data_IF_377186072152
#
_entry.id   IF_377186072152
#
_cell.length_a   1.000
_cell.length_b   1.000
_cell.length_c   1.000
_cell.angle_alpha   90.00
_cell.angle_beta   90.00
_cell.angle_gamma   90.00
#
_symmetry.space_group_name_H-M   'P 1'
#
loop_
_entity.id
_entity.type
_entity.pdbx_description
1 polymer ?
#
# COMPACT_ATOMS: atom_id res chain seq x y z
N UNK A 1 57.48 46.16 66.49
CA UNK A 1 57.77 46.30 65.39
C UNK A 1 56.89 46.06 64.34
N UNK A 2 56.37 46.99 64.24
CA UNK A 2 55.41 46.93 62.48
C UNK A 2 55.66 46.19 61.69
N UNK A 3 54.86 45.66 61.01
CA UNK A 3 54.05 46.16 60.05
C UNK A 3 53.71 45.34 58.75
N UNK A 4 51.89 44.90 58.54
CA UNK A 4 51.61 44.98 57.04
C UNK A 4 50.68 43.30 56.89
N UNK A 5 49.75 43.77 57.20
CA UNK A 5 48.68 43.29 56.21
C UNK A 5 48.25 43.31 54.91
N UNK A 6 48.47 42.62 53.71
CA UNK A 6 47.88 42.36 52.45
C UNK A 6 47.06 41.79 52.10
N UNK A 7 45.96 42.07 52.09
CA UNK A 7 45.12 41.12 51.31
C UNK A 7 45.45 40.67 49.73
N UNK A 8 44.78 39.61 49.81
CA UNK A 8 44.64 38.96 47.94
C UNK A 8 43.78 37.63 47.97
N UNK A 9 42.62 38.04 47.27
CA UNK A 9 42.13 37.09 46.73
C UNK A 9 41.57 36.18 47.30
N UNK A 10 39.86 35.89 46.78
CA UNK A 10 39.66 34.50 46.88
C UNK A 10 39.76 33.33 45.34
N UNK A 11 40.59 32.63 45.64
CA UNK A 11 40.62 31.50 44.17
C UNK A 11 39.12 30.87 44.30
N UNK A 12 38.64 31.55 43.00
CA UNK A 12 37.50 30.62 42.73
C UNK A 12 37.70 29.81 42.00
N UNK A 13 37.60 28.41 42.49
CA UNK A 13 37.56 27.46 42.08
C UNK A 13 36.92 27.25 40.97
N UNK A 14 37.32 27.33 39.81
CA UNK A 14 36.15 27.07 38.46
C UNK A 14 36.31 25.64 38.27
N UNK A 15 34.92 24.89 38.28
CA UNK A 15 34.54 23.89 37.72
C UNK A 15 34.64 23.68 36.56
N UNK A 16 35.93 22.99 35.84
CA UNK A 16 35.85 22.93 34.36
C UNK A 16 35.16 21.54 34.57
N UNK A 17 33.63 21.48 34.33
CA UNK A 17 32.69 21.14 33.85
C UNK A 17 33.27 20.95 32.46
N UNK A 18 33.42 19.88 32.09
CA UNK A 18 34.13 19.64 30.49
C UNK A 18 32.54 19.06 30.29
N UNK A 19 31.85 20.42 29.56
CA UNK A 19 30.67 19.79 28.40
C UNK A 19 31.37 19.19 27.42
N UNK A 20 31.33 18.04 27.72
CA UNK A 20 31.40 17.30 26.45
C UNK A 20 30.18 17.91 25.25
N UNK A 21 30.21 18.66 24.38
CA UNK A 21 29.57 18.83 23.62
C UNK A 21 29.56 18.02 22.33
N UNK A 22 28.78 16.57 22.63
CA UNK A 22 28.90 15.93 21.74
C UNK A 22 28.41 16.58 20.35
N UNK A 23 29.12 16.92 19.23
CA UNK A 23 28.58 17.24 17.73
C UNK A 23 27.41 15.90 17.10
N UNK A 24 25.93 16.64 17.74
CA UNK A 24 25.13 15.48 17.26
C UNK A 24 24.84 15.80 15.96
N UNK A 25 25.24 16.61 15.23
CA UNK A 25 24.43 16.47 13.82
C UNK A 25 25.75 16.70 13.07
N UNK A 26 26.81 15.71 12.72
CA UNK A 26 27.43 15.46 12.14
C UNK A 26 28.00 14.40 11.00
N UNK A 27 28.51 14.69 10.31
CA UNK A 27 28.18 14.23 8.48
C UNK A 27 28.80 12.53 8.99
N UNK A 28 27.81 11.70 8.68
CA UNK A 28 28.85 10.40 9.02
C UNK A 28 29.16 10.14 7.12
N UNK A 29 28.09 10.17 6.25
CA UNK A 29 28.11 9.64 5.11
C UNK A 29 27.88 10.73 3.92
N UNK A 30 28.82 10.39 2.59
CA UNK A 30 28.22 11.70 1.82
C UNK A 30 27.97 10.42 0.55
N UNK A 31 26.88 10.91 -0.42
CA UNK A 31 25.79 9.84 -0.92
C UNK A 31 25.88 10.65 -2.48
N UNK A 32 27.10 10.94 -3.70
CA UNK A 32 26.54 12.09 -4.12
C UNK A 32 26.72 13.03 -3.88
N UNK A 33 27.43 13.95 -2.54
CA UNK A 33 27.37 15.31 -2.75
C UNK A 33 26.58 15.57 -1.55
N UNK A 34 25.44 14.52 -1.58
CA UNK A 34 24.00 14.66 -0.53
C UNK A 34 24.55 13.92 0.70
N UNK A 35 24.41 14.72 1.78
CA UNK A 35 25.16 14.15 3.49
C UNK A 35 24.09 13.44 3.56
N UNK A 36 24.53 12.29 5.05
CA UNK A 36 23.99 11.27 5.57
C UNK A 36 24.37 11.79 6.93
N UNK A 37 23.54 12.32 7.72
CA UNK A 37 23.92 12.66 8.99
C UNK A 37 23.83 11.84 10.09
N UNK A 38 24.61 11.43 11.39
CA UNK A 38 24.30 10.31 12.43
C UNK A 38 23.48 10.57 13.47
N UNK A 39 22.78 11.76 12.97
CA UNK A 39 21.63 12.00 13.92
C UNK A 39 20.03 11.80 13.27
N UNK A 40 19.86 11.37 11.73
CA UNK A 40 19.33 10.85 10.98
C UNK A 40 19.20 9.22 10.85
N UNK A 41 20.68 8.32 11.13
CA UNK A 41 21.08 7.37 11.74
C UNK A 41 20.45 7.15 12.35
N UNK A 42 20.32 7.59 13.72
CA UNK A 42 19.66 6.86 15.24
C UNK A 42 18.08 7.82 15.07
N UNK A 43 17.75 8.51 14.42
CA UNK A 43 16.00 8.81 14.19
C UNK A 43 15.62 7.99 13.08
N UNK A 44 16.20 7.19 12.27
CA UNK A 44 15.67 5.88 11.26
C UNK A 44 15.88 4.77 12.61
N UNK A 45 16.75 4.51 13.00
CA UNK A 45 16.97 3.40 13.89
C UNK A 45 15.63 3.70 14.87
N UNK A 46 15.39 4.14 15.60
CA UNK A 46 14.45 4.74 16.68
C UNK A 46 13.09 4.41 16.22
N UNK A 47 12.87 5.50 15.20
CA UNK A 47 11.76 5.45 14.23
C UNK A 47 11.07 4.15 13.89
N UNK A 48 12.45 2.95 12.83
CA UNK A 48 11.39 2.00 12.45
C UNK A 48 12.06 0.98 13.39
N UNK A 49 12.38 0.87 14.25
CA UNK A 49 13.57 -0.09 15.12
C UNK A 49 14.13 -1.04 14.40
N UNK A 50 15.30 -0.61 13.54
CA UNK A 50 16.25 -1.08 13.01
C UNK A 50 17.71 -1.50 13.60
N UNK A 51 18.84 -1.87 13.64
CA UNK A 51 19.76 -2.10 13.38
C UNK A 51 20.24 -0.86 12.92
N UNK A 52 21.60 -0.18 13.17
CA UNK A 52 22.61 1.26 12.68
C UNK A 52 22.78 0.93 11.17
N UNK A 53 23.23 -0.52 10.88
CA UNK A 53 23.35 -0.62 9.54
C UNK A 53 21.82 -1.18 8.51
N UNK A 54 21.06 -1.40 9.09
CA UNK A 54 19.71 -1.17 8.45
C UNK A 54 19.06 0.13 8.19
N UNK A 55 19.42 0.74 8.81
CA UNK A 55 19.01 2.61 8.70
C UNK A 55 20.51 3.22 7.89
N UNK A 56 21.44 2.95 8.01
CA UNK A 56 22.66 3.39 7.21
C UNK A 56 22.08 2.97 5.68
N UNK A 57 21.45 1.48 5.49
CA UNK A 57 21.60 0.98 4.24
C UNK A 57 19.96 1.87 3.55
N UNK A 58 19.20 2.22 3.85
CA UNK A 58 17.84 2.67 4.13
C UNK A 58 18.53 4.36 3.73
N UNK A 59 19.04 4.60 3.96
CA UNK A 59 19.60 6.35 4.16
C UNK A 59 20.36 6.28 2.60
N UNK A 60 20.54 5.49 2.40
CA UNK A 60 22.07 5.25 1.38
C UNK A 60 20.98 5.38 0.17
N UNK A 61 20.22 4.42 0.32
CA UNK A 61 18.92 3.78 -0.35
C UNK A 61 18.58 5.12 -1.00
N UNK A 62 17.56 5.53 -0.11
CA UNK A 62 17.05 7.10 -0.02
C UNK A 62 17.66 8.07 -0.86
N UNK A 63 19.07 8.41 -0.32
CA UNK A 63 19.83 9.46 -1.51
C UNK A 63 20.16 9.14 -2.30
N UNK A 64 20.19 7.95 -3.03
CA UNK A 64 20.41 7.42 -4.45
C UNK A 64 19.41 7.12 -5.31
N UNK A 65 17.80 7.04 -4.78
CA UNK A 65 16.83 6.90 -5.44
C UNK A 65 16.51 8.91 -5.55
N UNK A 66 16.61 9.60 -4.43
CA UNK A 66 16.52 10.95 -4.98
C UNK A 66 17.53 11.46 -6.18
N UNK A 67 18.65 11.58 -5.66
CA UNK A 67 19.76 11.86 -6.87
C UNK A 67 19.33 11.27 -8.53
N UNK A 68 18.89 10.33 -8.16
CA UNK A 68 18.23 9.74 -9.83
C UNK A 68 16.93 10.18 -10.45
N UNK A 69 16.17 10.66 -9.30
CA UNK A 69 14.60 11.10 -9.89
C UNK A 69 14.70 12.61 -10.26
N UNK A 70 15.91 13.47 -9.54
CA UNK A 70 16.96 14.63 -9.41
C UNK A 70 17.39 14.39 -10.73
N UNK A 71 18.10 13.37 -11.41
CA UNK A 71 18.74 13.62 -12.94
C UNK A 71 17.80 13.45 -14.02
N UNK A 72 16.40 12.48 -13.93
CA UNK A 72 15.40 12.34 -14.72
C UNK A 72 15.30 13.83 -15.18
N UNK A 73 15.05 14.47 -14.33
CA UNK A 73 14.41 15.76 -14.57
C UNK A 73 13.11 15.61 -14.69
N UNK A 74 12.35 14.71 -13.70
CA UNK A 74 10.88 14.69 -13.79
C UNK A 74 10.34 15.56 -12.87
N UNK A 75 9.53 16.35 -13.57
CA UNK A 75 8.63 17.53 -12.89
C UNK A 75 7.29 16.87 -13.07
N UNK A 76 6.32 17.63 -11.98
CA UNK A 76 4.84 17.18 -11.78
C UNK A 76 4.30 18.67 -11.51
N UNK A 77 3.26 19.14 -11.88
CA UNK A 77 2.83 20.24 -12.39
C UNK A 77 1.88 20.26 -11.02
N UNK A 78 1.92 21.30 -10.46
CA UNK A 78 0.45 22.10 -9.26
C UNK A 78 -1.01 21.35 -9.91
N UNK A 79 -1.00 21.50 -10.81
CA UNK A 79 -2.57 21.26 -11.41
C UNK A 79 -2.37 19.39 -11.59
N UNK A 80 -1.63 18.94 -12.39
CA UNK A 80 -1.16 16.95 -11.79
C UNK A 80 -1.43 16.99 -10.62
N UNK A 81 -1.16 17.33 -9.29
CA UNK A 81 -1.35 17.16 -8.43
C UNK A 81 -3.00 17.14 -7.98
N UNK A 82 -3.78 18.28 -8.53
CA UNK A 82 -4.75 18.81 -7.83
C UNK A 82 -5.41 17.75 -9.03
N UNK A 83 -5.26 17.26 -9.87
CA UNK A 83 -6.04 16.41 -10.63
C UNK A 83 -6.17 15.39 -10.31
N UNK A 84 -5.13 14.80 -9.92
CA UNK A 84 -4.99 13.10 -8.67
C UNK A 84 -5.51 13.74 -7.48
N UNK A 85 -5.98 14.28 -6.87
CA UNK A 85 -6.57 14.42 -5.71
C UNK A 85 -8.17 14.12 -5.74
N UNK A 86 -8.41 15.27 -6.96
CA UNK A 86 -10.37 15.30 -7.57
C UNK A 86 -9.78 13.67 -7.95
N UNK A 87 -9.61 12.85 -8.65
CA UNK A 87 -9.61 11.23 -9.11
C UNK A 87 -9.54 10.48 -7.59
N UNK A 88 -8.34 11.07 -6.98
CA UNK A 88 -8.32 10.17 -5.22
C UNK A 88 -9.99 10.08 -4.22
N UNK A 89 -10.56 11.94 -4.75
CA UNK A 89 -11.82 12.56 -3.94
C UNK A 89 -12.87 11.27 -4.23
N UNK A 90 -12.86 11.55 -5.85
CA UNK A 90 -14.14 10.96 -6.47
C UNK A 90 -13.78 8.77 -6.44
N UNK A 91 -12.98 8.83 -6.03
CA UNK A 91 -13.14 7.25 -5.96
C UNK A 91 -13.74 6.99 -4.55
N UNK A 92 -13.20 7.74 -3.34
CA UNK A 92 -14.07 7.57 -1.68
C UNK A 92 -14.85 8.05 -1.67
N UNK A 93 -15.57 9.04 -2.61
CA UNK A 93 -16.73 9.53 -2.90
C UNK A 93 -16.96 10.42 -1.09
N UNK A 94 -15.59 11.58 -1.37
CA UNK A 94 -15.23 12.46 -0.53
C UNK A 94 -15.14 13.83 -1.06
N UNK A 95 -15.69 14.86 -0.16
CA UNK A 95 -15.53 16.21 -0.67
C UNK A 95 -14.01 16.63 -0.53
N UNK A 96 -13.48 17.62 -1.11
CA UNK A 96 -11.87 18.52 -0.80
C UNK A 96 -12.17 18.66 0.80
N UNK A 97 -13.37 19.21 1.17
CA UNK A 97 -13.18 19.55 2.73
C UNK A 97 -13.19 18.55 3.60
N UNK A 98 -13.52 17.19 3.28
CA UNK A 98 -14.07 16.03 3.88
C UNK A 98 -12.48 15.76 4.01
N UNK A 99 -11.55 15.59 2.72
CA UNK A 99 -10.60 15.22 2.98
C UNK A 99 -9.54 15.75 4.05
N UNK A 100 -9.43 17.27 3.51
CA UNK A 100 -8.89 18.10 4.28
C UNK A 100 -8.83 17.62 5.65
N UNK A 101 -10.01 17.30 5.91
CA UNK A 101 -10.52 17.09 7.81
C UNK A 101 -9.88 15.76 8.11
N UNK A 102 -10.22 14.72 7.14
CA UNK A 102 -9.62 13.51 7.19
C UNK A 102 -7.90 13.25 7.54
N UNK A 103 -7.16 13.97 6.56
CA UNK A 103 -6.09 14.39 6.80
C UNK A 103 -5.53 14.93 8.05
N UNK A 104 -6.33 16.02 8.31
CA UNK A 104 -5.74 16.98 9.85
C UNK A 104 -6.05 15.93 10.87
N UNK A 105 -7.41 15.28 10.92
CA UNK A 105 -7.43 13.76 12.43
C UNK A 105 -5.69 13.02 12.25
N UNK A 106 -4.99 12.79 11.25
CA UNK A 106 -4.26 11.85 11.32
C UNK A 106 -2.62 13.11 11.26
N UNK A 107 -3.15 14.22 11.89
CA UNK A 107 -1.75 15.03 11.95
C UNK A 107 -0.98 15.57 10.28
N UNK A 108 -1.48 15.25 9.09
CA UNK A 108 -0.79 15.53 7.95
C UNK A 108 -1.71 17.21 7.75
N UNK A 109 -1.11 18.06 7.26
CA UNK A 109 -1.33 19.16 6.47
C UNK A 109 -1.42 18.74 5.06
N UNK A 110 -2.29 19.54 4.76
CA UNK A 110 -3.21 19.75 3.28
C UNK A 110 -1.85 20.30 2.14
N UNK A 111 -0.73 20.90 2.66
CA UNK A 111 0.13 21.08 1.84
C UNK A 111 1.27 20.19 2.01
N UNK A 112 1.65 19.69 2.87
CA UNK A 112 2.21 18.34 3.33
C UNK A 112 1.84 16.91 2.66
N UNK A 113 0.89 16.66 2.86
CA UNK A 113 0.04 15.69 1.69
C UNK A 113 0.11 16.21 0.09
N UNK A 114 -0.01 17.47 -0.15
CA UNK A 114 0.20 17.73 -1.58
C UNK A 114 1.56 17.63 -2.02
N UNK A 115 2.67 17.90 -0.97
CA UNK A 115 4.16 17.69 -1.19
C UNK A 115 4.54 15.90 -1.30
N UNK A 116 3.73 15.71 -0.62
CA UNK A 116 4.26 13.87 -0.29
C UNK A 116 3.58 13.27 -2.07
N UNK A 117 2.19 13.62 -2.53
CA UNK A 117 1.77 13.07 -3.48
C UNK A 117 2.69 13.09 -4.75
N UNK A 118 3.13 14.82 -5.10
CA UNK A 118 4.01 15.17 -5.86
C UNK A 118 4.96 14.01 -5.45
N UNK A 119 5.68 13.73 -4.66
CA UNK A 119 6.45 12.93 -4.66
C UNK A 119 6.86 11.87 -5.55
N UNK A 120 5.20 10.82 -4.69
CA UNK A 120 5.00 9.43 -4.95
C UNK A 120 4.16 9.71 -6.64
N UNK A 121 4.09 10.42 -7.34
CA UNK A 121 4.19 10.51 -8.73
C UNK A 121 5.02 11.19 -9.15
N UNK A 122 6.29 11.68 -8.73
CA UNK A 122 7.26 11.79 -9.78
C UNK A 122 7.97 10.21 -9.29
N UNK A 123 8.01 9.71 -8.51
CA UNK A 123 8.24 8.34 -8.06
C UNK A 123 7.83 7.20 -9.19
N UNK A 124 6.76 7.38 -9.51
CA UNK A 124 5.94 6.87 -10.61
C UNK A 124 6.39 6.97 -12.20
N UNK A 125 6.21 8.30 -12.21
CA UNK A 125 6.60 8.40 -13.65
C UNK A 125 8.24 7.92 -13.18
N UNK A 126 9.25 8.57 -12.87
CA UNK A 126 10.41 7.75 -12.75
C UNK A 126 10.98 6.26 -13.02
N UNK A 127 9.85 5.22 -12.57
CA UNK A 127 9.67 3.79 -12.62
C UNK A 127 9.27 3.62 -14.35
N UNK A 128 8.04 4.63 -14.48
CA UNK A 128 7.48 4.33 -15.89
C UNK A 128 8.82 4.43 -17.35
N UNK A 129 9.92 5.58 -16.96
CA UNK A 129 10.45 6.34 -17.62
C UNK A 129 12.06 4.70 -17.97
N UNK A 130 11.86 5.03 -16.47
CA UNK A 130 13.74 4.26 -16.24
C UNK A 130 13.49 2.72 -15.76
N UNK A 131 12.73 2.41 -15.14
CA UNK A 131 12.51 0.71 -15.33
C UNK A 131 11.68 0.14 -15.79
N UNK A 132 10.39 0.26 -15.80
CA UNK A 132 9.73 -0.63 -16.47
C UNK A 132 9.67 -1.31 -17.88
N UNK A 133 10.19 -0.20 -18.47
CA UNK A 133 11.22 -1.39 -19.74
C UNK A 133 11.89 -2.69 -19.84
N UNK A 134 12.92 -2.79 -18.20
CA UNK A 134 12.92 -3.68 -17.85
C UNK A 134 12.58 -4.75 -17.54
N UNK A 135 11.13 -4.90 -17.90
CA UNK A 135 10.13 -6.07 -17.19
C UNK A 135 9.65 -6.42 -18.53
N UNK A 136 10.17 -7.62 -18.61
CA UNK A 136 9.25 -8.54 -20.38
C UNK A 136 7.77 -8.52 -19.63
N UNK A 137 6.78 -8.63 -20.47
CA UNK A 137 5.85 -9.04 -20.74
C UNK A 137 5.61 -10.94 -20.73
N UNK A 138 5.09 -11.10 -20.08
CA UNK A 138 5.23 -12.64 -19.03
C UNK A 138 4.53 -13.62 -20.38
N UNK A 139 4.81 -14.69 -20.70
CA UNK A 139 4.51 -15.76 -21.40
C UNK A 139 3.63 -16.23 -20.33
N UNK A 140 2.61 -17.39 -21.48
CA UNK A 140 1.47 -18.39 -20.26
C UNK A 140 2.60 -19.36 -19.68
N UNK A 141 3.72 -19.55 -20.36
CA UNK A 141 4.51 -20.52 -19.26
C UNK A 141 5.65 -19.84 -18.57
N UNK A 142 5.65 -18.73 -18.39
CA UNK A 142 6.07 -17.70 -17.10
C UNK A 142 5.50 -17.82 -16.09
N UNK A 143 4.14 -17.35 -16.40
CA UNK A 143 2.55 -17.62 -15.64
C UNK A 143 2.80 -18.72 -14.70
N UNK A 144 2.72 -19.99 -15.57
CA UNK A 144 2.34 -21.28 -15.38
C UNK A 144 3.23 -21.83 -14.15
N UNK A 145 4.94 -21.85 -14.63
CA UNK A 145 5.77 -21.35 -14.02
C UNK A 145 6.25 -20.85 -12.67
N UNK A 146 5.65 -19.49 -12.48
CA UNK A 146 5.44 -18.86 -11.44
C UNK A 146 4.03 -19.60 -10.31
N UNK A 147 3.12 -19.80 -10.70
CA UNK A 147 2.25 -20.47 -10.46
C UNK A 147 2.38 -21.50 -9.37
N UNK A 148 3.22 -22.71 -10.39
CA UNK A 148 3.53 -23.66 -9.78
C UNK A 148 4.89 -23.54 -8.60
N UNK A 149 5.71 -22.77 -8.65
CA UNK A 149 6.84 -22.35 -7.74
C UNK A 149 6.45 -21.52 -6.69
N UNK A 150 5.20 -20.82 -6.39
CA UNK A 150 4.83 -20.05 -5.43
C UNK A 150 2.92 -20.72 -4.71
N UNK A 151 3.09 -21.97 -5.26
CA UNK A 151 1.45 -22.54 -4.55
C UNK A 151 1.14 -22.51 -3.48
N UNK A 152 2.36 -21.91 -2.95
CA UNK A 152 1.86 -21.08 -1.47
C UNK A 152 0.75 -19.93 -1.45
N UNK A 153 1.30 -19.09 -2.34
CA UNK A 153 0.93 -17.35 -2.55
C UNK A 153 -0.44 -17.88 -3.20
N UNK A 154 -1.04 -19.03 -3.94
CA UNK A 154 -2.39 -19.30 -4.57
C UNK A 154 -3.06 -20.43 -3.70
N UNK A 155 -2.57 -20.68 -2.97
CA UNK A 155 -3.07 -22.16 -2.00
C UNK A 155 -4.61 -21.71 -2.21
N UNK A 156 -5.37 -23.15 -2.48
CA UNK A 156 -6.90 -22.79 -3.42
C UNK A 156 -7.81 -23.19 -1.93
N UNK A 157 -8.56 -22.09 -2.02
CA UNK A 157 -9.72 -22.53 -1.78
C UNK A 157 -10.63 -23.09 -3.38
N UNK A 158 -11.55 -24.07 -3.44
CA UNK A 158 -11.25 -24.38 -4.82
C UNK A 158 -12.48 -23.32 -5.11
N UNK A 159 -12.25 -22.77 -6.35
CA UNK A 159 -13.61 -21.84 -7.14
C UNK A 159 -14.64 -22.65 -7.13
N UNK A 160 -15.42 -22.53 -6.91
CA UNK A 160 -16.76 -22.84 -7.31
C UNK A 160 -17.58 -21.47 -7.77
N UNK A 161 -18.02 -22.35 -8.80
CA UNK A 161 -18.64 -21.61 -9.93
C UNK A 161 -20.03 -22.23 -9.21
N UNK A 162 -21.00 -21.08 -9.04
CA UNK A 162 -22.86 -20.99 -8.20
C UNK A 162 -23.62 -20.24 -9.67
N UNK A 163 -24.55 -21.31 -10.10
CA UNK A 163 -25.39 -20.94 -10.60
C UNK A 163 -26.70 -20.39 -9.27
N UNK A 164 -26.93 -19.15 -9.53
CA UNK A 164 -28.19 -18.81 -8.71
C UNK A 164 -29.22 -17.70 -9.49
N UNK A 165 -30.55 -17.87 -8.82
CA UNK A 165 -31.46 -16.62 -8.77
C UNK A 165 -31.49 -15.50 -8.02
N UNK A 166 -31.12 -14.43 -8.22
CA UNK A 166 -31.39 -13.14 -7.19
C UNK A 166 -32.68 -12.84 -7.19
N UNK A 167 -33.10 -12.61 -6.33
CA UNK A 167 -34.66 -11.97 -6.13
C UNK A 167 -34.61 -10.61 -5.51
N UNK A 168 -34.78 -9.71 -6.08
CA UNK A 168 -34.74 -8.40 -5.15
C UNK A 168 -35.77 -7.50 -4.96
N UNK A 169 -36.52 -6.88 -4.32
CA UNK A 169 -37.43 -6.36 -4.17
C UNK A 169 -36.88 -4.79 -3.49
N UNK A 170 -37.70 -3.61 -2.87
CA UNK A 170 -37.67 -2.55 -2.04
C UNK A 170 -38.58 -3.24 -1.00
N UNK A 171 -39.68 -3.97 -0.92
CA UNK A 171 -40.63 -4.66 0.16
C UNK A 171 -40.00 -5.82 1.01
N UNK A 172 -39.48 -6.09 1.78
CA UNK A 172 -39.16 -7.07 2.19
C UNK A 172 -40.26 -8.44 2.24
N UNK A 173 -41.79 -8.23 2.87
CA UNK A 173 -42.87 -8.68 2.41
C UNK A 173 -42.89 -9.35 1.15
N UNK A 174 -42.82 -8.23 0.46
CA UNK A 174 -42.78 -9.27 -1.24
C UNK A 174 -42.19 -9.98 -1.28
N UNK A 175 -41.24 -9.86 -1.09
CA UNK A 175 -39.76 -10.58 -1.12
C UNK A 175 -40.14 -11.87 -0.70
N UNK A 176 -40.17 -12.16 0.55
CA UNK A 176 -40.83 -13.31 1.77
C UNK A 176 -41.86 -14.09 0.74
N UNK A 177 -42.99 -13.57 0.17
CA UNK A 177 -43.99 -14.23 -0.20
C UNK A 177 -43.67 -14.62 -1.87
N UNK A 178 -42.43 -14.23 -2.43
CA UNK A 178 -41.66 -14.48 -3.30
C UNK A 178 -41.08 -15.72 -3.19
N UNK A 179 -40.53 -15.86 -2.24
CA UNK A 179 -39.48 -16.91 -1.74
C UNK A 179 -40.35 -17.98 -1.03
N UNK A 180 -41.40 -18.19 -0.90
CA UNK A 180 -42.31 -18.83 -0.26
C UNK A 180 -42.95 -19.87 -1.53
N UNK A 181 -43.60 -18.84 -2.94
CA UNK A 181 -43.93 -19.46 -4.09
C UNK A 181 -43.15 -18.74 -5.70
N UNK A 182 -41.99 -19.71 -5.15
CA UNK A 182 -41.11 -19.48 -6.44
C UNK A 182 -40.94 -20.04 -7.96
N UNK A 183 -42.60 -20.30 -8.11
CA UNK A 183 -43.08 -20.64 -9.83
C UNK A 183 -44.05 -19.69 -10.11
N UNK A 184 -44.46 -18.37 -8.83
CA UNK A 184 -45.14 -17.66 -8.98
C UNK A 184 -45.07 -15.91 -9.45
N UNK A 185 -45.21 -15.48 -10.62
CA UNK A 185 -44.33 -13.90 -10.83
C UNK A 185 -44.97 -13.30 -9.30
N UNK A 186 -44.32 -12.36 -8.51
CA UNK A 186 -44.53 -11.33 -7.46
C UNK A 186 -44.59 -9.87 -8.29
N UNK A 187 -45.26 -9.11 -8.02
CA UNK A 187 -45.36 -8.12 -8.81
C UNK A 187 -44.10 -7.06 -7.88
N UNK A 188 -43.30 -6.49 -8.20
CA UNK A 188 -42.15 -5.71 -7.20
C UNK A 188 -40.96 -6.15 -6.95
N UNK A 189 -41.14 -7.83 -7.46
CA UNK A 189 -40.03 -8.31 -7.27
C UNK A 189 -39.22 -8.44 -8.27
N UNK A 190 -37.69 -8.69 -9.07
CA UNK A 190 -37.31 -8.45 -9.82
C UNK A 190 -36.49 -10.20 -9.68
N UNK A 191 -36.17 -11.08 -11.07
CA UNK A 191 -35.58 -12.08 -10.77
C UNK A 191 -34.83 -11.74 -11.71
N UNK A 192 -33.10 -12.00 -11.61
CA UNK A 192 -31.99 -12.36 -12.61
C UNK A 192 -31.16 -13.61 -12.22
N UNK A 193 -31.24 -14.82 -12.74
CA UNK A 193 -30.49 -15.55 -13.01
C UNK A 193 -28.95 -14.93 -13.05
N UNK A 194 -28.12 -15.47 -12.14
CA UNK A 194 -26.59 -15.27 -12.28
C UNK A 194 -25.81 -16.34 -12.26
N UNK A 195 -24.37 -16.40 -13.22
CA UNK A 195 -23.32 -17.56 -12.55
C UNK A 195 -22.05 -16.48 -12.09
N UNK A 196 -21.79 -16.92 -11.35
CA UNK A 196 -20.95 -16.02 -10.43
C UNK A 196 -19.41 -17.40 -9.93
N UNK A 197 -18.60 -16.53 -10.02
CA UNK A 197 -17.55 -17.52 -9.51
C UNK A 197 -16.75 -16.73 -7.61
N UNK A 198 -16.66 -18.18 -6.77
CA UNK A 198 -16.45 -17.37 -5.68
C UNK A 198 -14.77 -16.62 -5.64
N UNK A 199 -14.37 -16.61 -6.21
CA UNK A 199 -13.24 -15.35 -6.58
C UNK A 199 -13.81 -13.94 -6.73
N UNK A 200 -15.10 -13.77 -6.99
CA UNK A 200 -15.76 -12.45 -7.78
C UNK A 200 -16.45 -12.07 -6.82
N UNK A 201 -16.68 -13.01 -6.24
CA UNK A 201 -17.44 -12.85 -4.29
C UNK A 201 -16.94 -11.41 -3.43
N UNK A 202 -18.25 -10.92 -3.41
CA UNK A 202 -18.05 -10.18 -1.34
C UNK A 202 -17.46 -11.64 -0.42
N UNK A 203 -16.35 -12.18 0.14
CA UNK A 203 -16.49 -12.68 1.43
C UNK A 203 -17.44 -12.90 1.99
N UNK A 204 -17.93 -12.13 2.96
CA UNK A 204 -19.45 -11.89 3.38
C UNK A 204 -20.71 -12.37 2.51
N UNK A 205 -20.99 -12.39 1.47
CA UNK A 205 -21.77 -12.91 0.40
C UNK A 205 -21.70 -14.47 0.23
N UNK A 206 -19.98 -14.64 -0.13
CA UNK A 206 -20.18 -15.98 -0.45
C UNK A 206 -19.98 -16.81 0.85
N UNK A 207 -19.78 -16.65 2.28
CA UNK A 207 -19.94 -17.67 3.04
C UNK A 207 -21.28 -17.77 3.24
N UNK A 208 -22.16 -16.37 2.82
CA UNK A 208 -23.61 -16.74 3.44
C UNK A 208 -24.32 -17.92 2.22
N UNK A 209 -24.23 -17.81 0.56
CA UNK A 209 -24.19 -18.55 -0.37
C UNK A 209 -23.91 -20.03 -0.06
N UNK A 210 -22.62 -20.35 0.28
CA UNK A 210 -21.68 -21.30 0.35
C UNK A 210 -22.73 -22.20 1.50
N UNK A 211 -22.82 -21.58 2.44
CA UNK A 211 -23.91 -22.34 3.51
C UNK A 211 -24.76 -22.65 3.69
N UNK A 212 -25.77 -21.92 2.01
CA UNK A 212 -26.75 -22.16 1.99
C UNK A 212 -26.97 -23.12 0.77
N UNK A 213 -27.95 -24.59 1.56
CA UNK A 213 -28.25 -25.87 0.25
C UNK A 213 -28.63 -25.31 -1.08
N UNK A 214 -28.43 -26.11 -2.33
CA UNK A 214 -29.03 -26.52 -3.28
C UNK A 214 -30.73 -26.38 -3.09
N UNK A 215 -30.86 -25.97 -3.99
CA UNK A 215 -32.45 -25.79 -4.27
C UNK A 215 -33.09 -24.52 -2.83
N UNK A 216 -32.10 -23.88 -2.19
CA UNK A 216 -32.42 -23.33 -1.18
C UNK A 216 -32.50 -21.91 -1.26
N UNK A 217 -33.21 -21.01 -0.70
CA UNK A 217 -32.56 -19.57 -0.50
C UNK A 217 -32.07 -19.17 0.63
N UNK A 218 -31.34 -18.05 0.38
CA UNK A 218 -30.45 -17.36 1.70
C UNK A 218 -31.75 -16.46 2.38
N UNK A 219 -31.16 -16.29 3.40
CA UNK A 219 -32.08 -15.19 4.26
C UNK A 219 -32.21 -13.57 3.33
N UNK A 220 -33.22 -13.08 3.61
CA UNK A 220 -33.17 -11.75 2.54
C UNK A 220 -31.99 -10.35 3.41
N UNK A 221 -31.24 -10.34 2.45
CA UNK A 221 -30.52 -10.03 2.87
C UNK A 221 -30.86 -7.95 2.61
N UNK A 222 -30.39 -7.02 3.09
CA UNK A 222 -30.56 -5.59 3.64
C UNK A 222 -29.81 -4.75 2.89
N UNK A 223 -29.83 -4.37 1.74
CA UNK A 223 -29.24 -3.96 0.70
C UNK A 223 -28.74 -1.96 0.97
N UNK A 224 -29.64 -1.65 2.15
CA UNK A 224 -29.31 -0.01 1.97
C UNK A 224 -30.71 0.66 1.20
N UNK A 225 -30.75 -0.20 -0.02
CA UNK A 225 -31.76 0.52 -0.86
C UNK A 225 -32.57 -0.59 -1.27
N UNK A 226 -32.53 -1.39 -0.61
CA UNK A 226 -34.16 -2.48 -0.54
C UNK A 226 -33.41 -4.26 -0.09
N UNK A 227 -34.26 -5.16 -0.30
CA UNK A 227 -34.04 -6.29 0.05
C UNK A 227 -33.71 -7.52 -1.19
N UNK A 228 -32.62 -8.00 -1.25
CA UNK A 228 -32.38 -9.37 -1.73
C UNK A 228 -32.15 -10.60 -1.33
N UNK A 229 -32.57 -11.49 -1.70
CA UNK A 229 -32.37 -13.09 -1.69
C UNK A 229 -31.97 -13.91 -2.64
N UNK A 230 -30.81 -14.90 -2.51
CA UNK A 230 -30.47 -15.68 -3.63
C UNK A 230 -31.24 -17.11 -3.71
N UNK A 231 -31.55 -17.54 -4.36
CA UNK A 231 -32.27 -19.17 -4.60
C UNK A 231 -30.89 -19.60 -5.60
N UNK A 232 -30.53 -20.90 -4.66
CA UNK A 232 -29.38 -21.30 -5.40
C UNK A 232 -29.23 -22.89 -5.91
N UNK A 233 -29.40 -22.87 -7.48
CA UNK A 233 -29.41 -23.74 -8.13
C UNK A 233 -28.64 -24.87 -8.30
N UNK A 234 -27.38 -24.02 -8.52
CA UNK A 234 -26.12 -25.76 -7.78
C UNK A 234 -24.78 -24.69 -7.25
N UNK A 235 -24.01 -25.76 -7.19
CA UNK A 235 -22.53 -24.90 -6.88
C UNK A 235 -21.94 -26.29 -7.21
N UNK A 236 -20.60 -26.19 -8.07
CA UNK A 236 -19.62 -27.00 -9.00
C UNK A 236 -18.68 -26.25 -8.19
N UNK A 237 -17.70 -27.20 -7.56
CA UNK A 237 -16.46 -26.99 -7.49
C UNK A 237 -15.95 -26.94 -9.33
N UNK A 238 -15.40 -25.88 -9.81
CA UNK A 238 -14.23 -26.21 -10.78
C UNK A 238 -12.83 -26.46 -10.23
N UNK A 239 -12.52 -27.05 -10.98
CA UNK A 239 -10.76 -27.57 -10.57
C UNK A 239 -10.52 -25.95 -10.19
N UNK A 240 -9.94 -26.01 -9.17
CA UNK A 240 -9.01 -24.88 -9.27
C UNK A 240 -7.53 -25.61 -9.98
N UNK A 241 -7.08 -24.65 -10.05
CA UNK A 241 -5.80 -24.84 -11.41
C UNK A 241 -5.18 -23.11 -11.89
N UNK A 242 -4.47 -23.06 -12.88
CA UNK A 242 -3.46 -22.13 -12.67
C UNK A 242 -4.72 -21.22 -13.88
N UNK A 243 -5.65 -21.96 -14.63
CA UNK A 243 -6.36 -21.16 -15.77
C UNK A 243 -7.43 -20.54 -14.95
N UNK A 244 -7.96 -20.73 -14.08
CA UNK A 244 -8.90 -20.05 -13.11
C UNK A 244 -8.71 -18.61 -12.15
N UNK A 245 -7.30 -18.51 -12.26
CA UNK A 245 -6.30 -17.55 -11.18
C UNK A 245 -5.69 -17.11 -12.16
N UNK A 246 -5.41 -17.23 -13.12
CA UNK A 246 -4.57 -16.87 -14.55
C UNK A 246 -4.08 -15.37 -14.21
N UNK A 247 -5.64 -14.40 -13.87
CA UNK A 247 -5.26 -13.07 -13.68
C UNK A 247 -4.54 -12.55 -12.37
N UNK A 248 -4.92 -13.21 -11.45
CA UNK A 248 -4.41 -12.85 -10.10
C UNK A 248 -2.55 -13.43 -10.08
N UNK A 249 -2.54 -14.59 -10.35
CA UNK A 249 -0.69 -15.23 -10.92
C UNK A 249 -0.24 -14.28 -11.86
N UNK A 250 -0.77 -13.32 -12.84
CA UNK A 250 -0.21 -12.28 -13.39
C UNK A 250 -0.05 -11.11 -12.92
N UNK A 251 -1.00 -10.76 -11.89
CA UNK A 251 -0.96 -9.89 -11.14
C UNK A 251 0.09 -9.54 -10.23
N UNK A 252 0.58 -10.79 -9.28
CA UNK A 252 1.60 -10.87 -8.57
C UNK A 252 2.75 -11.05 -9.04
N UNK A 253 2.59 -12.27 -10.24
CA UNK A 253 4.04 -12.16 -10.83
C UNK A 253 4.64 -10.66 -11.48
N UNK A 254 3.49 -10.16 -11.77
CA UNK A 254 4.20 -8.61 -12.26
C UNK A 254 4.50 -7.89 -10.59
N UNK A 255 4.28 -8.04 -9.68
CA UNK A 255 4.36 -7.23 -9.21
C UNK A 255 5.67 -7.55 -8.33
N UNK A 256 6.33 -8.72 -8.36
CA UNK A 256 7.29 -9.56 -7.95
C UNK A 256 8.75 -9.20 -9.02
N UNK A 257 8.05 -9.12 -10.01
CA UNK A 257 8.60 -8.02 -11.53
C UNK A 257 9.21 -6.92 -11.28
N UNK A 258 8.08 -6.08 -10.81
CA UNK A 258 8.24 -4.69 -10.37
C UNK A 258 9.55 -4.57 -9.10
N UNK A 259 9.09 -5.10 -8.04
CA UNK A 259 10.29 -5.32 -6.77
C UNK A 259 11.74 -5.78 -7.42
N UNK A 260 11.67 -7.00 -8.15
CA UNK A 260 13.19 -7.34 -8.73
C UNK A 260 13.82 -6.36 -9.80
N UNK A 261 13.15 -5.63 -10.58
CA UNK A 261 13.46 -4.47 -11.34
C UNK A 261 14.32 -3.62 -10.65
N UNK A 262 13.50 -2.94 -9.79
CA UNK A 262 13.88 -1.58 -8.50
C UNK A 262 14.93 -1.61 -7.93
N UNK A 263 15.21 -3.51 -7.41
CA UNK A 263 16.19 -3.51 -7.13
C UNK A 263 17.06 -3.84 -7.79
N UNK A 264 17.33 -4.26 -8.61
CA UNK A 264 18.16 -4.41 -9.57
C UNK A 264 18.65 -3.05 -10.55
N UNK A 265 17.84 -1.71 -10.47
CA UNK A 265 17.87 -0.61 -10.73
C UNK A 265 18.82 -0.19 -9.93
N UNK A 266 18.42 0.01 -8.65
CA UNK A 266 19.16 0.08 -7.05
C UNK A 266 20.61 -0.12 -7.09
N UNK A 267 20.36 -1.39 -7.26
CA UNK A 267 22.16 -1.68 -7.15
C UNK A 267 23.09 -1.48 -8.44
N UNK A 268 22.43 -1.16 -9.40
CA UNK A 268 23.35 0.23 -10.59
C UNK A 268 23.44 1.09 -10.39
N UNK A 269 22.75 1.78 -9.37
CA UNK A 269 22.91 2.75 -8.29
C UNK A 269 23.89 2.92 -8.05
N UNK A 270 24.17 2.02 -7.17
CA UNK A 270 24.96 1.55 -5.68
C UNK A 270 26.51 1.58 -6.37
N UNK A 271 26.55 0.99 -7.16
CA UNK A 271 27.89 0.76 -8.14
C UNK A 271 27.89 1.59 -8.75
N UNK A 272 27.40 2.37 -9.33
CA UNK A 272 28.21 3.54 -9.60
C UNK A 272 28.10 5.06 -9.14
N UNK A 273 27.70 4.55 -7.66
CA UNK A 273 27.49 5.72 -7.20
C UNK A 273 29.15 5.94 -6.23
N UNK A 274 28.69 7.88 -5.89
CA UNK A 274 30.26 8.26 -5.18
C UNK A 274 29.57 8.38 -3.88
N UNK A 275 30.08 6.95 -2.72
CA UNK A 275 29.75 7.10 -1.68
C UNK A 275 30.78 6.86 -0.47
N UNK A 276 31.25 7.77 0.14
CA UNK A 276 32.16 8.38 1.00
C UNK A 276 31.38 8.33 2.67
N UNK A 277 31.77 7.11 3.36
CA UNK A 277 32.17 7.21 4.65
C UNK A 277 32.97 8.04 5.08
N UNK A 278 32.30 8.79 6.41
CA UNK A 278 33.52 9.45 7.34
C UNK A 278 33.60 9.45 8.44
N UNK A 279 32.54 8.75 9.03
CA UNK A 279 32.36 8.41 10.14
C UNK A 279 30.94 7.55 10.72
N UNK A 280 31.31 6.23 11.52
CA UNK A 280 30.30 5.18 11.39
C UNK A 280 30.45 4.53 12.51
#
# INVERSE_FOLDING_TARGET
MELEMKKLLPILLFAIISSQAQIIDAIAIDVNGEPITTLEIEAVQAKLNMSKKAAVEALIKDRLEKSAIEKANIDISPQDVDAKIEQIAKARKLSKEDMKTALAKNGLTWEAYKKQLSLEMKKEKFFIQNIASSISRPTDEDLRLFYETHKDKFSSEPISQISMIAYASNSSKKLQDAMQNPMRRVEGVQQKSILASSNEMNPQLYNIINSTPEGSFTKPINTGRGFVAYFIKSKSNAQGGFEAIKNQVAMAWMQEERMKASKNFLDKLKNSADIRVIRL
#
